data_IF_190662235264
#
_entry.id   IF_190662235264
#
_cell.length_a   1.000
_cell.length_b   1.000
_cell.length_c   1.000
_cell.angle_alpha   90.00
_cell.angle_beta   90.00
_cell.angle_gamma   90.00
#
_symmetry.space_group_name_H-M   'P 1'
#
loop_
_entity.id
_entity.type
_entity.pdbx_description
1 polymer ?
#
# COMPACT_ATOMS: atom_id res chain seq x y z
N UNK A 1 41.17 0.05 1.85
CA UNK A 1 40.08 -0.69 2.66
C UNK A 1 38.85 -0.85 1.71
N UNK A 2 38.29 -2.22 0.88
CA UNK A 2 37.24 -2.36 0.19
C UNK A 2 35.72 -1.32 0.06
N UNK A 3 35.91 -0.26 -1.20
CA UNK A 3 34.34 0.53 -1.04
C UNK A 3 33.50 -0.74 -1.35
N UNK A 4 32.52 -0.97 -0.26
CA UNK A 4 31.65 -2.36 -0.85
C UNK A 4 30.53 -1.13 -1.61
N UNK A 5 30.58 -1.24 -2.37
CA UNK A 5 29.40 -0.84 -3.65
C UNK A 5 28.41 -1.37 -2.91
N UNK A 6 27.69 -0.78 -2.55
CA UNK A 6 26.05 -1.04 -2.13
C UNK A 6 25.40 -1.48 -3.57
N UNK A 7 25.39 -2.70 -3.98
CA UNK A 7 24.33 -2.85 -5.32
C UNK A 7 23.15 -2.30 -4.63
N UNK A 8 22.81 -1.30 -4.33
CA UNK A 8 20.64 -0.50 -4.93
C UNK A 8 20.77 -1.89 -5.43
N UNK A 9 19.89 -2.92 -5.67
CA UNK A 9 19.10 -3.73 -6.13
C UNK A 9 18.28 -2.98 -6.85
N UNK A 10 18.76 -3.07 -7.84
CA UNK A 10 17.67 -2.37 -9.01
C UNK A 10 15.68 -2.81 -9.12
N UNK A 11 15.27 -2.03 -7.83
CA UNK A 11 13.98 -2.49 -7.51
C UNK A 11 13.54 -1.14 -9.10
N UNK A 12 13.08 -1.61 -10.27
CA UNK A 12 12.68 -0.93 -11.14
C UNK A 12 11.86 0.26 -10.48
N UNK A 13 12.08 1.11 -10.49
CA UNK A 13 11.39 2.39 -9.67
C UNK A 13 9.73 2.54 -10.61
N UNK A 14 8.54 1.64 -9.59
CA UNK A 14 7.35 1.93 -9.69
C UNK A 14 7.14 3.21 -10.70
N UNK A 15 6.40 3.51 -11.58
CA UNK A 15 5.92 4.76 -11.94
C UNK A 15 4.33 4.60 -11.50
N UNK A 16 3.80 5.95 -11.46
CA UNK A 16 2.14 5.79 -10.84
C UNK A 16 1.27 4.92 -12.05
N UNK A 17 1.78 5.57 -13.16
CA UNK A 17 1.36 4.78 -14.67
C UNK A 17 1.41 3.35 -14.38
N UNK A 18 2.37 2.67 -14.63
CA UNK A 18 3.00 1.32 -14.29
C UNK A 18 2.09 0.85 -12.91
N UNK A 19 2.16 1.53 -11.77
CA UNK A 19 1.20 0.83 -10.44
C UNK A 19 -0.12 0.90 -11.08
N UNK A 20 -1.01 1.74 -11.84
CA UNK A 20 -2.19 2.06 -11.72
C UNK A 20 -2.62 1.05 -13.09
N UNK A 21 -1.60 0.35 -14.04
CA UNK A 21 -2.06 -0.61 -14.78
C UNK A 21 -1.75 -1.92 -13.78
N UNK A 22 -0.82 -1.93 -13.46
CA UNK A 22 -0.68 -3.07 -12.31
C UNK A 22 -1.86 -3.84 -11.59
N UNK A 23 -2.38 -2.14 -10.89
CA UNK A 23 -3.30 -3.13 -10.20
C UNK A 23 -5.06 -3.30 -11.03
N UNK A 24 -4.84 -2.48 -12.07
CA UNK A 24 -5.84 -2.85 -12.64
C UNK A 24 -5.95 -4.38 -13.38
N UNK A 25 -4.53 -4.75 -13.47
CA UNK A 25 -4.12 -6.03 -13.93
C UNK A 25 -4.44 -7.11 -13.27
N UNK A 26 -4.19 -6.95 -11.91
CA UNK A 26 -4.60 -8.23 -10.78
C UNK A 26 -6.51 -8.02 -10.76
N UNK A 27 -6.62 -6.96 -10.94
CA UNK A 27 -8.60 -6.91 -10.65
C UNK A 27 -8.86 -7.73 -12.03
N UNK A 28 -8.13 -7.66 -12.72
CA UNK A 28 -8.80 -8.56 -14.37
C UNK A 28 -8.34 -10.10 -13.91
N UNK A 29 -6.75 -10.50 -13.84
CA UNK A 29 -6.50 -11.72 -13.54
C UNK A 29 -6.45 -12.20 -12.11
N UNK A 30 -7.37 -12.79 -11.78
CA UNK A 30 -7.43 -13.30 -10.56
C UNK A 30 -6.54 -14.50 -10.18
N UNK A 31 -6.75 -14.79 -8.13
CA UNK A 31 -5.58 -16.16 -8.18
C UNK A 31 -5.60 -17.49 -8.96
N UNK A 32 -7.23 -17.17 -9.15
CA UNK A 32 -7.01 -19.12 -10.37
C UNK A 32 -6.60 -19.02 -11.42
N UNK A 33 -6.54 -17.35 -12.60
CA UNK A 33 -6.36 -17.06 -13.67
C UNK A 33 -4.43 -18.14 -14.48
N UNK A 34 -4.53 -19.12 -14.93
CA UNK A 34 -3.41 -19.46 -15.84
C UNK A 34 -2.42 -18.66 -16.14
N UNK A 35 -0.95 -18.76 -16.05
CA UNK A 35 -0.13 -17.79 -16.20
C UNK A 35 -0.36 -15.97 -15.85
N UNK A 36 -0.91 -15.97 -14.42
CA UNK A 36 -1.35 -14.96 -14.13
C UNK A 36 0.01 -13.58 -14.13
N UNK A 37 0.98 -13.88 -13.51
CA UNK A 37 1.97 -13.03 -14.00
C UNK A 37 2.43 -12.79 -15.18
N UNK A 38 2.40 -13.78 -15.98
CA UNK A 38 2.73 -13.39 -17.40
C UNK A 38 1.93 -12.46 -18.06
N UNK A 39 0.21 -12.60 -18.15
CA UNK A 39 -0.44 -11.66 -18.55
C UNK A 39 0.10 -10.49 -17.22
N UNK A 40 -0.22 -10.00 -16.24
CA UNK A 40 0.21 -8.81 -15.60
C UNK A 40 1.37 -8.37 -16.22
N UNK A 41 2.44 -8.99 -16.52
CA UNK A 41 3.45 -8.25 -16.58
C UNK A 41 3.05 -7.87 -17.64
N UNK A 42 3.34 -8.42 -19.28
CA UNK A 42 2.54 -8.48 -20.53
C UNK A 42 1.26 -6.73 -20.53
N UNK A 43 0.70 -6.75 -19.49
CA UNK A 43 -0.56 -5.69 -19.65
C UNK A 43 0.39 -3.98 -18.91
N UNK A 44 1.23 -4.60 -17.98
CA UNK A 44 2.08 -3.46 -17.49
C UNK A 44 3.21 -3.04 -18.53
N UNK A 45 3.83 -3.88 -19.86
CA UNK A 45 3.91 -3.91 -20.99
C UNK A 45 6.47 -3.44 -20.60
N UNK A 46 6.55 -2.91 -19.11
CA UNK A 46 7.69 -2.65 -19.04
C UNK A 46 8.14 -3.27 -18.12
N UNK A 47 7.44 -3.90 -17.28
CA UNK A 47 8.45 -4.96 -16.47
C UNK A 47 8.34 -6.24 -16.57
N UNK A 48 9.05 -6.64 -15.65
CA UNK A 48 9.09 -8.47 -16.22
C UNK A 48 8.33 -9.04 -15.02
N UNK A 49 8.11 -10.69 -15.45
CA UNK A 49 7.17 -11.40 -14.13
C UNK A 49 7.85 -11.20 -12.90
N UNK A 50 8.87 -11.88 -12.94
CA UNK A 50 9.79 -11.23 -11.61
C UNK A 50 9.99 -9.90 -10.87
N UNK A 51 9.70 -8.64 -11.71
CA UNK A 51 9.51 -7.71 -11.09
C UNK A 51 8.05 -7.22 -10.49
N UNK A 52 7.27 -8.07 -11.32
CA UNK A 52 5.90 -7.94 -11.16
C UNK A 52 5.20 -8.84 -9.83
N UNK A 53 5.54 -10.27 -9.47
CA UNK A 53 6.01 -11.04 -8.29
C UNK A 53 6.26 -10.14 -7.25
N UNK A 54 7.51 -9.31 -7.20
CA UNK A 54 8.38 -8.80 -6.54
C UNK A 54 7.34 -7.83 -5.71
N UNK A 55 6.83 -6.75 -6.86
CA UNK A 55 5.98 -5.84 -6.26
C UNK A 55 4.63 -5.87 -6.23
N UNK A 56 4.28 -7.35 -6.33
CA UNK A 56 3.14 -7.68 -5.58
C UNK A 56 3.10 -8.63 -3.75
N UNK A 57 4.58 -8.99 -3.82
CA UNK A 57 5.12 -9.07 -2.43
C UNK A 57 4.96 -8.07 -1.82
N UNK A 58 5.66 -6.47 -1.87
CA UNK A 58 5.53 -5.42 -1.47
C UNK A 58 4.33 -5.14 -1.02
N UNK A 59 3.59 -5.00 -1.79
CA UNK A 59 2.05 -4.82 -1.92
C UNK A 59 0.99 -5.56 -0.59
N UNK A 60 1.28 -6.97 -0.44
CA UNK A 60 0.51 -7.63 0.67
C UNK A 60 1.30 -7.35 2.09
N UNK A 61 2.91 -7.24 1.96
CA UNK A 61 3.35 -6.71 3.18
C UNK A 61 2.55 -5.65 3.23
N UNK A 62 2.91 -3.85 2.68
CA UNK A 62 2.15 -2.83 2.83
C UNK A 62 0.61 -3.30 3.71
N UNK A 63 -0.32 -4.15 3.10
CA UNK A 63 -1.69 -4.46 3.28
C UNK A 63 -1.96 -4.90 4.80
N UNK A 64 -0.87 -5.85 5.13
CA UNK A 64 -0.58 -6.65 6.20
C UNK A 64 -0.15 -5.20 7.16
N UNK A 65 0.66 -4.56 7.01
CA UNK A 65 0.94 -3.67 8.05
C UNK A 65 -0.26 -2.17 8.11
N UNK A 66 -1.28 -1.93 7.27
CA UNK A 66 -2.07 -1.58 7.26
C UNK A 66 -3.34 -1.82 8.17
N UNK A 67 -3.59 -3.44 8.62
CA UNK A 67 -4.38 -4.04 9.00
C UNK A 67 -4.21 -4.11 10.18
N UNK A 68 -2.48 -4.22 10.55
CA UNK A 68 -1.82 -4.67 12.12
C UNK A 68 -2.17 -3.28 12.55
N UNK A 69 -2.60 -1.97 12.09
CA UNK A 69 -2.66 -0.59 12.46
C UNK A 69 -1.39 0.04 12.74
N UNK A 70 -0.17 -0.65 11.90
CA UNK A 70 1.01 -0.44 11.67
C UNK A 70 1.58 0.69 11.33
N UNK A 71 0.84 1.61 10.42
CA UNK A 71 0.97 2.57 9.75
C UNK A 71 0.23 3.68 10.51
N UNK A 72 1.19 4.82 10.44
CA UNK A 72 1.21 5.89 11.12
C UNK A 72 -0.01 6.52 10.30
N UNK A 73 -1.14 7.51 11.35
CA UNK A 73 -2.23 8.17 10.49
C UNK A 73 -1.68 9.41 9.80
N UNK A 74 -2.42 10.05 9.15
CA UNK A 74 -2.28 11.25 9.12
C UNK A 74 -2.63 12.38 9.81
N UNK A 75 -1.78 13.15 10.16
CA UNK A 75 -1.95 14.59 11.43
C UNK A 75 -2.72 15.00 10.73
N UNK A 76 -4.40 14.67 10.61
CA UNK A 76 -5.33 15.95 9.64
C UNK A 76 -5.87 17.05 10.28
N UNK A 77 -4.75 18.19 10.30
CA UNK A 77 -4.89 19.08 10.81
C UNK A 77 -6.21 19.85 10.55
N UNK A 78 -7.36 20.03 11.99
CA UNK A 78 -8.80 20.32 11.23
C UNK A 78 -8.44 21.91 11.30
N UNK A 79 -8.40 22.81 10.10
CA UNK A 79 -8.51 24.05 10.13
C UNK A 79 -9.65 24.82 10.28
N UNK A 80 -10.50 24.46 11.83
CA UNK A 80 -11.11 24.78 12.39
C UNK A 80 -11.61 24.36 13.69
N UNK A 81 -10.78 24.38 14.38
CA UNK A 81 -11.40 24.67 15.66
C UNK A 81 -9.98 25.26 16.79
N UNK A 82 -9.66 26.29 17.58
CA UNK A 82 -9.15 26.98 18.34
C UNK A 82 -10.02 26.12 19.53
N UNK A 83 -9.69 24.33 20.10
CA UNK A 83 -10.56 24.07 21.03
C UNK A 83 -9.44 22.62 21.30
N UNK A 84 -8.91 22.59 22.46
CA UNK A 84 -7.66 21.64 23.34
C UNK A 84 -8.62 20.54 23.62
N UNK A 85 -8.91 19.43 22.54
CA UNK A 85 -9.46 18.24 22.47
C UNK A 85 -8.21 17.15 23.12
N UNK A 86 -8.54 16.92 24.22
CA UNK A 86 -7.95 16.14 25.26
C UNK A 86 -8.32 15.10 24.95
N UNK A 87 -7.98 13.82 25.66
CA UNK A 87 -8.21 12.84 25.00
C UNK A 87 -9.44 11.49 25.51
N UNK A 88 -10.41 12.38 25.96
CA UNK A 88 -11.79 12.67 26.21
C UNK A 88 -13.10 12.16 25.78
N UNK A 89 -12.44 13.16 24.37
CA UNK A 89 -14.05 13.55 23.28
C UNK A 89 -14.14 11.86 22.52
N UNK A 90 -13.63 10.78 22.52
CA UNK A 90 -14.26 9.57 21.70
C UNK A 90 -14.72 8.99 22.58
N UNK A 91 -14.58 8.70 23.96
CA UNK A 91 -15.39 7.78 24.93
C UNK A 91 -16.96 8.86 25.05
N UNK A 92 -16.98 10.22 25.34
CA UNK A 92 -18.48 10.41 25.10
C UNK A 92 -19.08 10.27 24.13
N UNK A 93 -18.40 10.57 22.93
CA UNK A 93 -18.95 10.50 21.59
C UNK A 93 -20.04 8.95 21.58
N UNK A 94 -18.91 7.84 22.18
CA UNK A 94 -19.58 6.34 22.40
C UNK A 94 -20.89 5.99 23.10
N UNK A 95 -20.39 7.15 24.89
CA UNK A 95 -21.78 7.40 25.27
C UNK A 95 -23.05 7.39 24.80
N UNK A 96 -22.72 8.72 23.94
CA UNK A 96 -23.96 9.56 23.24
C UNK A 96 -24.95 8.39 22.19
N UNK A 97 -24.01 7.49 21.42
CA UNK A 97 -24.50 6.94 20.30
C UNK A 97 -25.54 5.60 20.87
N UNK A 98 -25.07 5.76 22.37
CA UNK A 98 -26.41 4.02 22.80
C UNK A 98 -26.51 3.25 21.75
N UNK A 99 -25.20 2.10 21.46
CA UNK A 99 -25.38 0.68 21.08
C UNK A 99 -25.71 0.13 22.10
N UNK A 100 -26.64 -0.48 23.15
CA UNK A 100 -26.86 -1.72 23.60
C UNK A 100 -27.50 -2.63 22.60
#
# INVERSE_FOLDING_TARGET
>A
MASSSMSRSSSSSWTATQNKAFESALAVYDKETPDRWFNIARAVGSKTVEEVKMHYQILLEDVKFIEAGKVPFPKYVTTGTKGHASIGEHEQRMKNLKLR
#
